data_IF_655065100240
#
_entry.id   IF_655065100240
#
_cell.length_a   1.000
_cell.length_b   1.000
_cell.length_c   1.000
_cell.angle_alpha   90.00
_cell.angle_beta   90.00
_cell.angle_gamma   90.00
#
_symmetry.space_group_name_H-M   'P 1'
#
loop_
_entity.id
_entity.type
_entity.pdbx_description
1 polymer ?
#
# COMPACT_ATOMS: atom_id res chain seq x y z
N UNK A 1 -19.23 51.14 44.91
CA UNK A 1 -20.16 50.27 45.05
C UNK A 1 -20.22 50.41 43.38
N UNK A 2 -18.63 49.72 42.49
CA UNK A 2 -19.13 49.69 40.81
C UNK A 2 -17.71 48.18 40.97
N UNK A 3 -17.28 48.01 41.87
CA UNK A 3 -16.66 46.95 41.83
C UNK A 3 -16.93 45.47 42.08
N UNK A 4 -18.12 45.18 42.60
CA UNK A 4 -18.39 43.82 42.44
C UNK A 4 -19.88 43.62 42.13
N UNK A 5 -20.23 44.48 41.16
CA UNK A 5 -21.19 44.09 40.02
C UNK A 5 -20.40 43.15 38.66
N UNK A 6 -18.95 43.55 38.14
CA UNK A 6 -18.54 42.71 37.32
C UNK A 6 -18.11 41.86 37.26
N UNK A 7 -17.82 41.50 38.70
CA UNK A 7 -17.07 39.94 39.16
C UNK A 7 -18.47 38.57 39.40
N UNK A 8 -19.89 39.57 39.29
CA UNK A 8 -20.94 38.72 39.58
C UNK A 8 -21.03 37.94 38.08
N UNK A 9 -20.80 39.02 36.48
CA UNK A 9 -21.60 38.44 35.67
C UNK A 9 -20.69 37.56 34.58
N UNK A 10 -19.11 37.63 35.05
CA UNK A 10 -18.00 36.53 34.94
C UNK A 10 -18.08 35.23 35.19
N UNK A 11 -19.08 35.13 36.58
CA UNK A 11 -19.31 33.86 37.13
C UNK A 11 -20.32 33.03 36.27
N UNK A 12 -21.00 33.60 35.92
CA UNK A 12 -22.67 33.28 35.04
C UNK A 12 -22.18 33.05 33.51
N UNK A 13 -21.06 33.53 32.87
CA UNK A 13 -21.01 33.18 31.01
C UNK A 13 -19.40 32.21 31.33
N UNK A 14 -19.12 31.60 32.58
CA UNK A 14 -18.71 30.14 32.93
C UNK A 14 -19.56 28.73 32.93
N UNK A 15 -20.81 28.62 33.05
CA UNK A 15 -21.77 27.69 33.06
C UNK A 15 -22.76 27.43 31.99
N UNK A 16 -22.40 27.88 31.17
CA UNK A 16 -22.97 27.57 29.93
C UNK A 16 -22.56 26.51 28.69
N UNK A 17 -21.26 26.16 29.09
CA UNK A 17 -21.06 25.38 28.42
C UNK A 17 -20.34 23.75 28.85
N UNK A 18 -21.42 23.43 29.25
CA UNK A 18 -21.07 21.69 29.42
C UNK A 18 -22.26 21.04 28.44
N UNK A 19 -21.17 20.43 28.22
CA UNK A 19 -22.26 19.42 26.96
C UNK A 19 -21.82 18.57 27.52
N UNK A 20 -23.56 17.80 28.28
CA UNK A 20 -23.36 16.65 29.12
C UNK A 20 -22.31 15.45 28.69
N UNK A 21 -21.48 15.26 29.80
CA UNK A 21 -20.06 13.97 29.24
C UNK A 21 -20.97 13.13 28.22
N UNK A 22 -21.84 12.34 28.30
CA UNK A 22 -22.74 11.47 27.24
C UNK A 22 -22.90 12.10 26.16
N UNK A 23 -23.11 13.15 25.93
CA UNK A 23 -23.08 13.68 24.43
C UNK A 23 -21.85 13.77 23.91
N UNK A 24 -20.88 14.55 25.08
CA UNK A 24 -19.40 14.25 24.08
C UNK A 24 -18.74 12.95 23.82
N UNK A 25 -18.57 12.40 24.63
CA UNK A 25 -18.13 10.84 24.46
C UNK A 25 -19.07 9.97 23.28
N UNK A 26 -20.56 10.48 23.09
CA UNK A 26 -21.33 10.07 21.95
C UNK A 26 -20.58 10.62 20.46
N UNK A 27 -20.45 11.84 20.70
CA UNK A 27 -19.49 13.16 19.55
C UNK A 27 -18.13 12.20 19.19
N UNK A 28 -17.76 12.15 20.51
CA UNK A 28 -16.32 11.53 20.36
C UNK A 28 -16.04 10.27 19.51
N UNK A 29 -17.15 8.99 19.97
CA UNK A 29 -17.03 7.54 19.22
C UNK A 29 -16.94 7.82 18.20
N UNK A 30 -18.39 8.59 17.63
CA UNK A 30 -19.03 9.14 16.68
C UNK A 30 -17.56 9.43 15.40
N UNK A 31 -16.97 10.66 16.15
CA UNK A 31 -15.50 11.40 15.19
C UNK A 31 -14.55 9.96 15.72
N UNK A 32 -14.44 9.27 16.06
CA UNK A 32 -13.35 8.18 16.12
C UNK A 32 -13.87 7.01 15.35
N UNK A 33 -14.88 6.81 15.30
CA UNK A 33 -15.47 6.00 13.75
C UNK A 33 -15.20 6.68 12.58
N UNK A 34 -15.87 7.70 12.69
CA UNK A 34 -15.50 8.87 10.95
C UNK A 34 -14.50 8.57 10.95
N UNK A 35 -13.28 9.12 11.84
CA UNK A 35 -11.97 8.87 11.86
C UNK A 35 -10.89 7.80 11.04
N UNK A 36 -11.57 6.54 11.75
CA UNK A 36 -11.17 5.06 11.44
C UNK A 36 -12.10 4.67 10.20
N UNK A 37 -13.11 5.57 9.87
CA UNK A 37 -13.64 4.81 8.28
C UNK A 37 -13.03 5.36 7.35
N UNK A 38 -13.01 7.20 7.77
CA UNK A 38 -12.26 7.79 6.38
C UNK A 38 -10.42 7.11 6.41
N UNK A 39 -10.02 6.56 7.19
CA UNK A 39 -8.35 5.76 7.01
C UNK A 39 -8.35 5.21 6.48
N UNK A 40 -9.75 3.96 6.83
CA UNK A 40 -10.27 2.95 6.19
C UNK A 40 -10.26 2.59 4.95
N UNK A 41 -10.85 3.69 4.48
CA UNK A 41 -11.42 4.20 3.08
C UNK A 41 -9.88 5.09 1.98
N UNK A 42 -9.31 5.50 2.97
CA UNK A 42 -7.74 6.03 2.78
C UNK A 42 -7.16 4.86 2.24
N UNK A 43 -7.07 3.95 3.39
CA UNK A 43 -6.02 3.01 2.62
C UNK A 43 -6.32 1.85 1.75
N UNK A 44 -7.84 1.73 1.71
CA UNK A 44 -8.59 1.08 0.41
C UNK A 44 -8.30 1.74 -1.00
N UNK A 45 -8.37 2.85 -1.23
CA UNK A 45 -8.29 3.93 -1.93
C UNK A 45 -6.60 3.45 -2.52
N UNK A 46 -5.84 3.87 -1.63
CA UNK A 46 -4.28 3.79 -1.90
C UNK A 46 -4.26 2.65 -2.41
N UNK A 47 -4.61 0.99 -1.83
CA UNK A 47 -4.71 -0.37 -2.49
C UNK A 47 -4.92 -0.10 -3.87
N UNK A 48 -6.28 0.25 -4.14
CA UNK A 48 -7.38 0.10 -4.86
C UNK A 48 -6.72 1.64 -6.45
N UNK A 49 -5.96 1.82 -6.11
CA UNK A 49 -4.84 3.29 -6.65
C UNK A 49 -3.70 2.46 -7.06
N UNK A 50 -2.91 1.59 -6.30
CA UNK A 50 -1.79 0.93 -6.49
C UNK A 50 -2.16 -0.53 -7.44
N UNK A 51 -3.41 -0.84 -7.63
CA UNK A 51 -3.67 -2.06 -8.01
C UNK A 51 -4.09 -1.82 -9.07
N UNK A 52 -4.85 -0.35 -9.46
CA UNK A 52 -5.03 0.04 -10.81
C UNK A 52 -3.53 0.65 -11.50
N UNK A 53 -2.75 1.39 -10.89
CA UNK A 53 -1.77 1.06 -11.75
C UNK A 53 -0.85 0.48 -11.82
N UNK A 54 -0.79 -0.70 -11.56
CA UNK A 54 -0.41 -1.89 -11.98
C UNK A 54 -1.15 -2.63 -12.65
N UNK A 55 -2.57 -2.61 -13.08
CA UNK A 55 -3.41 -3.12 -14.12
C UNK A 55 -3.15 -1.98 -15.01
N UNK A 56 -3.19 -0.60 -14.89
CA UNK A 56 -3.04 -0.42 -15.84
C UNK A 56 -1.03 -0.28 -16.87
N UNK A 57 -0.57 -0.70 -16.24
CA UNK A 57 0.83 -0.71 -16.72
C UNK A 57 1.02 -2.52 -17.08
N UNK A 58 0.14 -3.32 -16.67
CA UNK A 58 -0.18 -4.53 -17.45
C UNK A 58 -0.71 -3.99 -18.74
N UNK A 59 -1.86 -3.15 -18.63
CA UNK A 59 -2.96 -3.17 -19.93
C UNK A 59 -1.78 -2.17 -20.69
N UNK A 60 -0.94 -1.17 -20.40
CA UNK A 60 -0.42 -0.50 -21.46
C UNK A 60 1.04 -1.66 -21.82
N UNK A 61 1.70 -2.29 -21.32
CA UNK A 61 2.28 -3.35 -22.24
C UNK A 61 1.73 -4.33 -23.04
N UNK A 62 0.28 -4.75 -22.53
CA UNK A 62 -0.65 -5.84 -23.65
C UNK A 62 -0.77 -5.10 -24.56
N UNK A 63 -1.40 -3.80 -24.40
CA UNK A 63 -1.51 -2.77 -25.85
C UNK A 63 -0.27 -2.15 -26.83
N UNK A 64 0.74 -2.63 -26.23
CA UNK A 64 1.89 -1.96 -26.98
C UNK A 64 2.35 -3.08 -27.32
N UNK A 65 2.00 -4.73 -26.86
CA UNK A 65 2.38 -5.67 -27.40
C UNK A 65 1.47 -6.03 -28.63
N UNK A 66 0.10 -5.98 -28.34
CA UNK A 66 -1.01 -5.81 -29.49
C UNK A 66 -1.01 -5.41 -30.23
N UNK A 67 0.11 -3.51 -30.08
CA UNK A 67 0.12 -2.52 -31.08
C UNK A 67 1.21 -3.29 -32.05
N UNK A 68 2.17 -3.98 -31.54
CA UNK A 68 3.42 -4.37 -32.41
C UNK A 68 2.80 -5.83 -33.29
N UNK A 69 2.04 -6.66 -32.75
CA UNK A 69 1.00 -7.76 -33.45
C UNK A 69 -0.01 -7.34 -34.58
N UNK A 70 -0.62 -6.01 -34.30
CA UNK A 70 -1.09 -5.47 -35.25
C UNK A 70 -0.37 -4.83 -36.27
N UNK A 71 0.67 -4.00 -36.53
CA UNK A 71 1.80 -3.60 -37.78
C UNK A 71 2.21 -5.19 -37.81
N UNK A 72 3.33 -6.06 -37.35
CA UNK A 72 3.19 -6.72 -38.45
C UNK A 72 2.50 -7.54 -38.86
N UNK A 73 1.01 -7.70 -38.36
CA UNK A 73 -0.06 -8.26 -38.86
C UNK A 73 -0.66 -7.59 -40.09
N UNK A 74 -0.25 -6.70 -40.53
CA UNK A 74 -1.08 -5.37 -41.49
C UNK A 74 0.12 -5.53 -42.11
N UNK A 75 1.68 -5.39 -41.83
CA UNK A 75 2.75 -5.41 -42.65
C UNK A 75 2.64 -6.78 -44.10
N UNK A 76 2.16 -7.92 -42.83
CA UNK A 76 2.06 -9.07 -43.65
C UNK A 76 1.23 -9.23 -44.88
N UNK A 77 -0.12 -8.61 -44.26
CA UNK A 77 -1.51 -8.53 -45.01
C UNK A 77 -1.06 -7.29 -46.37
N UNK A 78 -0.15 -6.41 -45.87
CA UNK A 78 -0.01 -6.10 -47.41
C UNK A 78 1.50 -6.45 -47.99
N UNK A 79 2.10 -7.21 -47.60
CA UNK A 79 3.38 -8.70 -48.58
C UNK A 79 1.74 -9.40 -48.86
N UNK A 80 1.39 -9.92 -48.20
CA UNK A 80 0.44 -10.71 -49.19
C UNK A 80 -0.58 -10.82 -50.26
N UNK A 81 -1.45 -9.08 -50.27
CA UNK A 81 -1.59 -8.46 -51.42
C UNK A 81 -0.79 -8.36 -52.57
N UNK A 82 0.36 -8.04 -51.98
CA UNK A 82 1.49 -8.21 -53.12
C UNK A 82 1.64 -9.03 -53.71
N UNK A 83 2.09 -10.41 -53.07
CA UNK A 83 2.32 -11.49 -53.80
C UNK A 83 1.17 -11.84 -54.16
N UNK A 84 0.09 -11.90 -54.01
CA UNK A 84 -1.39 -12.08 -54.62
C UNK A 84 -1.74 -11.42 -56.12
N UNK A 85 -0.86 -9.97 -56.25
CA UNK A 85 -1.24 -9.33 -57.14
C UNK A 85 -0.21 -10.13 -57.85
N UNK A 86 1.50 -10.58 -57.46
CA UNK A 86 3.02 -10.87 -58.73
C UNK A 86 1.77 -12.51 -59.08
N UNK A 87 1.28 -13.29 -58.11
CA UNK A 87 0.88 -14.62 -58.38
C UNK A 87 -0.07 -14.50 -59.66
N UNK A 88 -1.44 -13.29 -59.41
CA UNK A 88 -2.37 -13.00 -60.21
C UNK A 88 -1.65 -12.70 -62.16
N UNK A 89 -0.40 -11.63 -61.95
CA UNK A 89 0.45 -11.29 -62.83
C UNK A 89 1.23 -12.54 -63.78
N UNK A 90 1.42 -13.33 -62.28
CA UNK A 90 2.55 -14.51 -63.24
C UNK A 90 1.75 -15.43 -63.82
N UNK A 91 0.26 -15.57 -63.12
CA UNK A 91 -0.71 -16.72 -64.11
C UNK A 91 -1.34 -15.96 -65.08
N UNK A 92 -1.51 -14.94 -65.38
CA UNK A 92 -1.86 -13.94 -66.44
C UNK A 92 -0.74 -14.43 -67.73
N UNK A 93 0.68 -13.74 -67.36
CA UNK A 93 1.29 -14.27 -68.14
C UNK A 93 1.44 -15.43 -68.89
N UNK A 94 1.51 -16.65 -68.08
CA UNK A 94 1.49 -18.24 -68.14
C UNK A 94 -0.17 -18.22 -69.13
N UNK A 95 -0.69 -18.04 -68.86
CA UNK A 95 -2.54 -17.91 -69.75
C UNK A 95 -1.53 -17.16 -70.83
N UNK A 96 -1.02 -16.22 -71.07
CA UNK A 96 -0.87 -15.34 -72.40
C UNK A 96 0.25 -16.35 -72.97
N UNK A 97 1.29 -16.64 -72.60
CA UNK A 97 2.66 -17.62 -73.46
C UNK A 97 2.06 -18.69 -73.74
N UNK A 98 0.91 -19.39 -73.24
CA UNK A 98 0.38 -21.31 -73.73
C UNK A 98 -0.92 -19.99 -74.80
N UNK A 99 -1.83 -19.21 -75.01
CA UNK A 99 -2.51 -18.63 -76.06
C UNK A 99 -1.98 -18.41 -77.06
N UNK A 100 -0.56 -17.80 -76.84
CA UNK A 100 0.25 -17.62 -78.41
C UNK A 100 1.15 -18.72 -79.06
N UNK A 101 0.75 -19.88 -78.83
CA UNK A 101 1.63 -20.92 -78.83
C UNK A 101 2.15 -21.40 -80.11
N UNK A 102 2.72 -20.68 -80.82
CA UNK A 102 3.50 -20.84 -82.29
C UNK A 102 5.19 -20.51 -82.21
N UNK A 103 5.76 -19.74 -82.03
CA UNK A 103 6.79 -18.79 -81.71
C UNK A 103 7.75 -19.36 -80.29
N UNK A 104 6.79 -19.93 -79.89
CA UNK A 104 7.51 -19.43 -78.13
C UNK A 104 8.19 -20.49 -77.40
N UNK A 105 8.37 -21.73 -78.15
CA UNK A 105 9.12 -23.15 -77.32
C UNK A 105 10.14 -23.07 -76.79
N UNK A 106 11.31 -22.15 -77.54
CA UNK A 106 12.67 -21.67 -76.83
C UNK A 106 12.42 -20.53 -75.86
N UNK A 107 11.59 -19.33 -76.23
CA UNK A 107 11.51 -18.57 -75.23
C UNK A 107 10.83 -18.84 -73.99
N UNK A 108 9.43 -19.84 -74.24
CA UNK A 108 8.92 -20.71 -73.31
C UNK A 108 9.70 -21.14 -71.79
N UNK A 109 10.95 -21.69 -72.58
CA UNK A 109 11.95 -22.45 -71.31
C UNK A 109 12.44 -21.51 -70.25
N UNK A 110 12.81 -20.44 -71.01
CA UNK A 110 13.09 -19.19 -69.73
C UNK A 110 12.53 -18.49 -69.18
N UNK A 111 10.97 -18.33 -69.92
CA UNK A 111 10.05 -17.66 -69.20
C UNK A 111 9.38 -18.56 -67.69
N UNK A 112 9.13 -20.18 -68.43
CA UNK A 112 8.83 -21.17 -67.32
C UNK A 112 10.13 -21.26 -66.37
N UNK A 113 11.37 -21.56 -66.52
CA UNK A 113 12.28 -21.28 -65.48
C UNK A 113 12.51 -20.43 -64.55
N UNK A 114 12.34 -18.80 -65.13
CA UNK A 114 12.03 -17.71 -64.35
C UNK A 114 10.52 -17.87 -63.96
N UNK A 115 9.80 -18.69 -63.85
CA UNK A 115 8.14 -18.59 -63.35
C UNK A 115 8.37 -19.30 -62.44
N UNK A 116 9.25 -20.62 -62.60
CA UNK A 116 9.37 -21.59 -61.65
C UNK A 116 9.95 -21.01 -60.43
N UNK A 117 11.35 -20.64 -60.38
CA UNK A 117 12.29 -19.61 -59.97
C UNK A 117 11.60 -18.59 -59.15
N UNK A 118 10.67 -17.62 -59.71
CA UNK A 118 9.20 -17.03 -58.66
C UNK A 118 8.37 -17.97 -57.84
N UNK A 119 7.82 -18.97 -58.03
CA UNK A 119 7.18 -19.68 -57.59
C UNK A 119 7.78 -20.46 -56.43
N UNK A 120 8.61 -20.68 -56.35
CA UNK A 120 9.65 -21.13 -55.59
C UNK A 120 9.77 -20.19 -54.39
N UNK A 121 10.34 -19.35 -54.55
CA UNK A 121 10.59 -17.79 -53.98
C UNK A 121 9.72 -17.32 -53.15
N UNK A 122 8.22 -17.18 -53.84
CA UNK A 122 6.97 -17.28 -53.51
C UNK A 122 6.58 -18.24 -52.28
N UNK A 123 6.73 -19.73 -51.97
CA UNK A 123 6.50 -20.84 -51.66
C UNK A 123 7.62 -20.36 -50.21
N UNK A 124 9.01 -20.15 -50.68
CA UNK A 124 9.43 -19.72 -49.28
C UNK A 124 9.51 -18.78 -48.56
N UNK A 125 8.98 -17.75 -49.13
CA UNK A 125 8.20 -16.71 -48.68
C UNK A 125 7.03 -16.67 -47.66
N UNK A 126 6.30 -18.13 -48.40
CA UNK A 126 5.01 -18.34 -47.60
C UNK A 126 5.08 -18.74 -46.56
N UNK A 127 6.32 -20.38 -46.49
CA UNK A 127 6.55 -20.75 -45.78
C UNK A 127 7.54 -20.01 -44.45
N UNK A 128 8.30 -19.26 -44.61
CA UNK A 128 8.73 -18.22 -43.85
C UNK A 128 7.51 -17.24 -42.89
N UNK A 129 6.46 -16.80 -43.46
CA UNK A 129 5.31 -16.18 -42.87
C UNK A 129 4.96 -16.77 -42.06
N UNK A 130 4.54 -18.26 -42.78
CA UNK A 130 4.15 -19.29 -41.03
C UNK A 130 4.41 -19.71 -40.46
N UNK A 131 5.79 -19.60 -40.40
CA UNK A 131 7.19 -19.97 -39.22
C UNK A 131 6.75 -18.56 -38.58
N UNK A 132 7.00 -17.66 -38.71
CA UNK A 132 6.76 -16.20 -38.22
C UNK A 132 5.69 -15.93 -37.51
N UNK A 133 3.89 -16.60 -37.67
CA UNK A 133 2.96 -16.56 -37.76
C UNK A 133 2.96 -17.55 -36.55
N UNK A 134 3.57 -18.27 -36.74
CA UNK A 134 3.36 -19.73 -35.57
C UNK A 134 4.27 -19.19 -34.19
N UNK A 135 5.60 -18.53 -34.25
CA UNK A 135 6.38 -17.99 -33.26
C UNK A 135 5.74 -17.08 -32.50
N UNK A 136 4.82 -16.06 -33.00
CA UNK A 136 3.73 -14.89 -32.86
C UNK A 136 3.01 -15.94 -31.86
N UNK A 137 2.20 -16.35 -32.29
CA UNK A 137 1.31 -17.20 -31.77
C UNK A 137 1.21 -17.86 -30.31
N UNK A 138 2.48 -18.77 -30.72
CA UNK A 138 3.16 -19.20 -29.06
C UNK A 138 3.49 -18.09 -28.31
N UNK A 139 4.14 -16.68 -28.92
CA UNK A 139 4.58 -15.75 -27.92
C UNK A 139 2.99 -15.16 -26.97
N UNK A 140 1.96 -15.11 -28.11
CA UNK A 140 0.71 -14.65 -27.50
C UNK A 140 0.32 -16.28 -26.18
N UNK A 141 0.01 -16.95 -27.16
CA UNK A 141 -0.36 -18.05 -25.84
C UNK A 141 0.93 -17.87 -24.40
N UNK A 142 2.00 -17.75 -24.42
CA UNK A 142 2.86 -17.74 -23.61
C UNK A 142 2.57 -16.30 -22.53
N UNK A 143 1.93 -14.69 -23.10
CA UNK A 143 1.84 -14.01 -22.85
C UNK A 143 0.86 -13.90 -21.50
N UNK A 144 -0.21 -14.81 -22.81
CA UNK A 144 -1.81 -14.72 -22.02
C UNK A 144 -1.50 -15.90 -20.51
N UNK A 145 -0.54 -16.72 -20.34
CA UNK A 145 -0.60 -17.65 -19.46
C UNK A 145 0.44 -16.92 -18.00
N UNK A 146 1.08 -15.83 -18.82
CA UNK A 146 1.90 -15.19 -18.16
C UNK A 146 0.96 -14.17 -17.24
N UNK A 147 0.18 -13.08 -17.75
CA UNK A 147 -1.01 -12.37 -17.49
C UNK A 147 -2.17 -12.99 -16.94
N UNK A 148 -2.65 -14.54 -16.32
CA UNK A 148 -2.99 -15.53 -15.62
C UNK A 148 -2.71 -15.38 -14.57
N UNK A 149 -1.30 -16.21 -14.54
CA UNK A 149 -0.37 -16.13 -13.07
C UNK A 149 -0.59 -15.02 -12.47
N UNK A 150 -0.25 -13.73 -13.13
CA UNK A 150 0.00 -12.70 -12.94
C UNK A 150 -1.24 -12.04 -11.91
N UNK A 151 -2.29 -12.52 -12.39
CA UNK A 151 -3.96 -12.05 -12.06
C UNK A 151 -4.23 -12.99 -10.45
N UNK A 152 -4.00 -14.28 -10.85
CA UNK A 152 -3.95 -14.91 -9.73
C UNK A 152 -2.84 -14.24 -8.24
N UNK A 153 -1.73 -14.40 -8.19
CA UNK A 153 -0.82 -13.17 -7.53
C UNK A 153 -1.49 -12.22 -7.14
N UNK A 154 -2.48 -11.39 -7.68
CA UNK A 154 -3.06 -10.09 -7.45
C UNK A 154 -4.12 -10.48 -6.22
N UNK A 155 -5.20 -11.61 -7.01
CA UNK A 155 -6.12 -11.99 -6.01
C UNK A 155 -5.48 -12.62 -4.93
N UNK A 156 -4.55 -13.28 -4.90
CA UNK A 156 -3.78 -13.95 -3.40
C UNK A 156 -3.65 -12.92 -2.44
N UNK A 157 -2.90 -11.48 -2.97
CA UNK A 157 -2.30 -10.45 -2.34
C UNK A 157 -3.88 -10.15 -1.75
N UNK A 158 -4.65 -9.50 -2.47
CA UNK A 158 -5.81 -9.02 -1.87
C UNK A 158 -6.32 -9.61 -0.68
N UNK A 159 -5.81 -10.89 -1.06
CA UNK A 159 -6.54 -11.92 -0.19
C UNK A 159 -6.15 -11.60 1.12
N UNK A 160 -4.75 -11.35 1.36
CA UNK A 160 -3.71 -11.38 2.12
C UNK A 160 -3.87 -10.36 2.91
N UNK A 161 -4.48 -9.21 2.34
CA UNK A 161 -4.35 -7.67 2.43
C UNK A 161 -5.44 -8.12 3.56
N UNK A 162 -6.70 -8.20 2.73
CA UNK A 162 -7.70 -8.15 3.34
C UNK A 162 -8.21 -9.25 4.93
N UNK A 163 -7.51 -10.07 4.97
CA UNK A 163 -7.08 -11.09 6.09
C UNK A 163 -6.31 -10.43 7.10
N UNK A 164 -5.51 -9.80 6.83
CA UNK A 164 -4.58 -8.77 7.36
C UNK A 164 -5.33 -7.88 8.13
N UNK A 165 -6.29 -6.85 7.78
CA UNK A 165 -6.95 -5.82 7.73
C UNK A 165 -7.87 -6.67 8.76
N UNK A 166 -8.47 -7.65 8.43
CA UNK A 166 -9.29 -8.07 9.42
C UNK A 166 -8.61 -8.22 10.81
N UNK A 167 -7.61 -9.07 10.64
CA UNK A 167 -6.98 -9.35 12.11
C UNK A 167 -6.75 -8.13 12.42
N UNK A 168 -6.16 -7.27 12.22
CA UNK A 168 -6.01 -5.96 12.62
C UNK A 168 -6.92 -5.47 13.33
N UNK A 169 -7.85 -5.29 12.53
CA UNK A 169 -9.70 -4.47 13.14
C UNK A 169 -10.01 -5.38 14.36
N UNK A 170 -9.90 -6.66 14.44
CA UNK A 170 -10.21 -7.65 15.61
C UNK A 170 -9.36 -7.14 16.91
N UNK A 171 -8.00 -7.24 16.49
CA UNK A 171 -6.85 -7.15 17.93
C UNK A 171 -7.13 -5.72 18.24
N UNK A 172 -7.56 -4.43 16.98
CA UNK A 172 -7.83 -2.89 17.34
C UNK A 172 -9.59 -2.79 18.60
N UNK A 173 -10.09 -3.93 18.35
CA UNK A 173 -11.18 -4.00 19.16
C UNK A 173 -10.95 -4.75 20.38
N UNK A 174 -10.01 -5.78 20.48
CA UNK A 174 -9.58 -6.17 21.83
C UNK A 174 -8.76 -5.43 22.63
N UNK A 175 -7.94 -4.53 21.84
CA UNK A 175 -7.60 -3.54 22.51
C UNK A 175 -8.54 -2.65 23.31
N UNK A 176 -9.02 -2.03 22.37
CA UNK A 176 -10.06 -0.48 22.63
C UNK A 176 -10.83 -1.52 24.17
N UNK A 177 -11.19 -2.77 24.15
CA UNK A 177 -11.94 -3.12 25.06
C UNK A 177 -10.79 -3.02 26.38
N UNK A 178 -9.78 -3.67 25.89
CA UNK A 178 -8.78 -4.15 27.36
C UNK A 178 -8.48 -2.53 28.05
N UNK A 179 -8.56 -1.64 27.24
CA UNK A 179 -8.02 -0.55 27.76
C UNK A 179 -9.12 0.60 27.95
N UNK A 180 -10.46 -0.04 28.46
CA UNK A 180 -11.18 1.46 27.91
C UNK A 180 -11.09 2.04 29.66
N UNK A 181 -10.81 1.23 30.26
CA UNK A 181 -11.02 2.15 32.13
C UNK A 181 -9.94 3.20 31.55
N UNK A 182 -8.95 3.82 30.54
CA UNK A 182 -7.88 4.41 30.20
C UNK A 182 -8.12 5.63 28.85
N UNK A 183 -9.52 5.01 28.38
CA UNK A 183 -9.94 5.95 27.75
C UNK A 183 -9.89 7.68 27.70
N UNK A 184 -10.86 8.02 28.94
CA UNK A 184 -10.95 9.37 29.22
C UNK A 184 -9.68 9.84 30.18
N UNK A 185 -8.75 9.55 30.34
CA UNK A 185 -7.11 9.49 30.75
C UNK A 185 -6.15 9.63 29.54
N UNK A 186 -6.38 9.53 28.47
CA UNK A 186 -5.22 10.03 27.14
C UNK A 186 -4.71 8.92 26.98
N UNK A 187 -6.01 7.87 26.89
CA UNK A 187 -5.14 6.85 25.72
C UNK A 187 -6.11 6.86 24.52
N UNK A 188 -5.51 6.19 23.20
CA UNK A 188 -6.81 5.99 21.92
C UNK A 188 -5.70 4.50 21.48
N UNK A 189 -7.08 3.96 20.69
CA UNK A 189 -6.79 2.85 19.96
C UNK A 189 -7.38 3.38 18.50
N UNK A 190 -6.10 2.75 17.77
CA UNK A 190 -6.75 3.57 16.35
C UNK A 190 -6.04 2.49 15.15
N UNK A 191 -6.59 2.68 13.95
CA UNK A 191 -5.77 1.90 13.03
C UNK A 191 -5.47 2.40 12.05
N UNK A 192 -4.20 2.37 11.17
CA UNK A 192 -3.68 2.91 10.42
C UNK A 192 -2.75 1.74 9.06
N UNK A 193 -3.12 1.98 7.91
CA UNK A 193 -2.16 0.97 7.13
C UNK A 193 -1.75 -0.61 7.76
N UNK A 194 -3.51 -1.11 8.45
CA UNK A 194 -3.39 -2.48 8.50
C UNK A 194 -2.02 -2.73 10.30
N UNK A 195 -1.77 -1.94 10.94
CA UNK A 195 -1.33 -1.71 11.97
C UNK A 195 -2.25 -1.05 13.16
N UNK A 196 -2.02 -1.76 14.54
CA UNK A 196 -2.85 -0.89 15.05
C UNK A 196 -2.16 0.13 16.22
N UNK A 197 -2.71 1.34 16.32
CA UNK A 197 -1.77 2.42 17.17
C UNK A 197 -2.33 2.60 18.45
N UNK A 198 -1.73 1.72 19.67
CA UNK A 198 -2.33 2.41 20.78
C UNK A 198 -1.30 3.88 21.06
N UNK A 199 -2.13 5.12 21.47
CA UNK A 199 -1.22 6.34 21.68
C UNK A 199 -1.78 6.51 23.43
N UNK A 200 -0.90 6.87 23.88
CA UNK A 200 -1.14 7.46 25.52
C UNK A 200 -0.20 9.19 25.79
N UNK A 201 -1.43 9.64 25.76
CA UNK A 201 -0.97 10.78 26.21
C UNK A 201 0.30 10.97 27.53
N UNK A 202 1.38 11.92 27.42
CA UNK A 202 2.36 12.07 27.79
C UNK A 202 2.09 12.20 29.64
N UNK A 203 0.93 12.73 30.06
CA UNK A 203 0.76 13.21 31.41
C UNK A 203 -0.22 12.17 31.90
N UNK A 204 -0.74 10.56 31.14
CA UNK A 204 -0.85 9.48 31.47
C UNK A 204 0.49 8.63 32.43
N UNK A 205 1.19 8.75 31.23
CA UNK A 205 2.49 8.07 31.69
C UNK A 205 3.85 8.59 32.37
N UNK A 206 3.80 10.14 31.93
CA UNK A 206 5.62 10.66 32.50
C UNK A 206 5.14 12.00 33.18
N UNK A 207 5.77 12.18 34.46
CA UNK A 207 5.78 13.69 34.96
C UNK A 207 6.32 14.78 34.01
N UNK A 208 6.26 15.63 34.33
CA UNK A 208 6.86 16.86 33.27
C UNK A 208 8.47 16.76 33.49
N UNK A 209 9.18 16.49 31.85
CA UNK A 209 10.71 16.18 31.89
C UNK A 209 11.24 15.02 32.12
N UNK A 210 10.28 13.63 32.71
CA UNK A 210 10.55 13.27 33.48
C UNK A 210 10.29 11.71 32.13
N UNK A 211 10.83 10.61 32.15
CA UNK A 211 10.79 8.92 31.34
C UNK A 211 10.40 8.43 32.50
N UNK A 212 10.35 8.12 33.98
CA UNK A 212 9.82 7.27 34.72
C UNK A 212 8.57 7.04 34.58
N UNK A 213 8.00 6.14 34.68
CA UNK A 213 6.51 5.77 33.98
C UNK A 213 5.48 5.86 35.19
N UNK A 214 4.48 6.44 35.11
CA UNK A 214 3.28 6.70 36.49
C UNK A 214 2.90 5.64 36.88
N UNK A 215 1.92 5.36 37.86
CA UNK A 215 1.29 3.99 38.37
C UNK A 215 0.39 3.71 37.25
N UNK A 216 -0.34 4.98 36.86
CA UNK A 216 -1.56 4.74 36.20
C UNK A 216 -0.56 4.40 34.86
N UNK A 217 0.26 5.16 34.42
CA UNK A 217 0.45 4.62 33.07
C UNK A 217 1.11 3.00 32.99
N UNK A 218 1.65 3.07 33.92
CA UNK A 218 2.15 1.47 34.09
C UNK A 218 1.14 0.34 34.40
N UNK A 219 0.05 0.64 34.81
CA UNK A 219 -1.12 0.17 35.05
C UNK A 219 -1.95 -0.55 33.56
N UNK A 220 -2.05 0.67 32.60
CA UNK A 220 -2.66 0.76 31.68
C UNK A 220 -1.14 -0.28 30.34
N UNK A 221 -0.23 -0.11 30.56
CA UNK A 221 1.04 -0.53 30.01
C UNK A 221 0.78 -2.39 30.51
N UNK A 222 0.39 -2.56 31.72
CA UNK A 222 0.09 -4.31 32.57
C UNK A 222 -1.20 -4.92 31.44
N UNK A 223 -2.80 -3.75 31.52
CA UNK A 223 -3.57 -4.53 30.42
C UNK A 223 -2.97 -4.64 29.20
N UNK A 224 -2.67 -3.92 28.12
CA UNK A 224 -1.62 -3.95 27.23
C UNK A 224 -0.96 -5.29 26.76
N UNK A 225 -0.21 -5.42 28.02
CA UNK A 225 0.95 -6.46 27.91
C UNK A 225 -0.11 -7.77 28.12
N UNK A 226 -1.07 -7.81 28.95
CA UNK A 226 -2.12 -9.18 28.66
C UNK A 226 -2.26 -9.50 27.17
N UNK A 227 -2.93 -8.72 26.59
CA UNK A 227 -3.54 -8.64 24.93
C UNK A 227 -2.44 -9.10 23.89
N UNK A 228 -1.08 -8.62 24.69
CA UNK A 228 -0.09 -9.07 23.33
C UNK A 228 0.71 -9.76 23.87
N UNK A 229 0.41 -11.09 25.25
CA UNK A 229 1.35 -12.11 25.31
C UNK A 229 -0.06 -13.19 25.13
N UNK A 230 -0.71 -12.84 24.65
CA UNK A 230 -1.85 -13.73 23.93
C UNK A 230 -1.84 -13.95 22.49
N UNK A 231 -1.32 -12.73 22.59
CA UNK A 231 -0.66 -12.89 20.49
C UNK A 231 0.39 -12.57 20.31
N UNK A 232 1.49 -13.83 20.56
CA UNK A 232 2.95 -13.85 20.14
C UNK A 232 3.27 -13.67 18.83
N UNK A 233 2.68 -13.50 18.25
CA UNK A 233 3.65 -13.35 16.64
C UNK A 233 2.78 -11.96 16.39
N UNK A 234 2.71 -11.09 16.99
CA UNK A 234 2.80 -9.60 16.80
C UNK A 234 4.38 -9.10 17.17
N UNK A 235 4.71 -8.02 16.11
CA UNK A 235 5.84 -6.82 16.34
C UNK A 235 5.24 -6.00 17.00
N UNK A 236 5.98 -5.37 18.16
CA UNK A 236 6.02 -4.36 18.27
C UNK A 236 6.95 -3.11 18.43
N UNK A 237 6.71 -2.07 18.14
CA UNK A 237 7.58 -0.83 18.08
C UNK A 237 6.82 0.28 18.80
N UNK A 238 7.56 0.84 19.92
CA UNK A 238 7.67 1.91 21.41
C UNK A 238 7.77 3.21 20.40
N UNK A 239 7.10 4.29 19.99
CA UNK A 239 8.00 5.33 19.60
C UNK A 239 7.61 6.39 20.25
N UNK A 240 8.43 7.19 21.05
CA UNK A 240 8.27 8.45 21.52
C UNK A 240 8.32 9.70 20.99
N UNK A 241 7.18 10.82 21.26
CA UNK A 241 7.14 11.90 20.46
C UNK A 241 7.38 13.42 21.88
N UNK A 242 7.73 14.03 21.12
CA UNK A 242 7.60 15.54 21.96
C UNK A 242 6.64 16.46 21.35
N UNK A 243 6.69 17.29 21.74
CA UNK A 243 6.39 18.96 20.82
C UNK A 243 7.80 19.69 20.83
N UNK A 244 7.58 20.85 19.87
CA UNK A 244 8.93 21.95 19.46
C UNK A 244 9.31 22.63 20.47
N UNK A 245 8.80 22.28 21.74
CA UNK A 245 9.03 23.12 23.06
C UNK A 245 10.85 22.44 23.00
N UNK A 246 12.09 23.30 23.37
CA UNK A 246 13.14 22.39 23.28
C UNK A 246 13.56 21.65 24.97
N UNK A 247 13.75 21.15 25.03
CA UNK A 247 13.98 20.06 26.36
C UNK A 247 15.64 19.97 26.64
N UNK A 248 16.11 20.72 27.41
CA UNK A 248 17.54 20.84 27.93
C UNK A 248 17.92 20.36 29.35
N UNK A 249 18.27 19.29 29.21
CA UNK A 249 18.80 18.33 30.45
C UNK A 249 19.69 18.56 31.01
N UNK A 250 20.12 18.51 32.12
CA UNK A 250 20.88 18.62 33.01
C UNK A 250 22.09 16.86 32.99
N UNK A 251 21.52 16.04 32.06
CA UNK A 251 21.89 14.81 32.37
C UNK A 251 22.35 14.30 31.44
N UNK A 252 21.94 12.77 30.90
CA UNK A 252 22.16 12.27 30.01
C UNK A 252 21.80 12.53 28.77
N UNK A 253 20.17 12.98 29.20
CA UNK A 253 19.10 13.26 28.34
C UNK A 253 19.31 14.82 28.02
N UNK A 254 19.72 15.38 26.70
CA UNK A 254 20.44 16.32 26.52
C UNK A 254 18.61 16.96 26.17
N UNK A 255 17.92 16.65 24.80
CA UNK A 255 17.08 17.42 23.85
C UNK A 255 16.19 16.40 23.43
N UNK A 256 15.25 16.28 22.71
CA UNK A 256 14.12 16.08 22.81
C UNK A 256 14.28 14.44 21.76
N UNK A 257 15.01 14.32 21.05
CA UNK A 257 15.47 13.26 21.22
C UNK A 257 15.97 12.44 22.00
N UNK A 258 16.73 12.51 22.69
CA UNK A 258 17.47 11.68 23.85
C UNK A 258 15.60 11.44 24.60
N UNK A 259 15.32 12.32 25.24
CA UNK A 259 14.27 12.45 25.66
C UNK A 259 12.78 11.27 25.33
N UNK A 260 12.41 11.64 23.66
CA UNK A 260 11.84 10.51 23.14
C UNK A 260 12.25 9.13 23.13
N UNK A 261 13.34 8.75 22.93
CA UNK A 261 14.19 7.54 22.98
C UNK A 261 13.69 6.78 24.80
N UNK A 262 14.20 7.73 25.44
CA UNK A 262 14.54 7.49 27.23
C UNK A 262 12.73 6.70 27.47
N UNK A 263 12.05 7.61 26.97
CA UNK A 263 10.70 7.42 27.32
C UNK A 263 10.12 6.09 26.56
N UNK A 264 10.11 6.03 25.41
CA UNK A 264 10.13 4.91 24.57
C UNK A 264 10.45 3.31 25.13
N UNK A 265 12.04 3.25 25.66
CA UNK A 265 12.57 2.43 26.31
C UNK A 265 11.89 2.01 27.41
N UNK A 266 11.66 3.13 28.48
CA UNK A 266 11.06 2.61 29.84
C UNK A 266 9.43 1.76 29.76
N UNK A 267 9.04 2.14 28.65
CA UNK A 267 7.81 1.67 28.03
C UNK A 267 8.55 0.62 27.92
N UNK A 268 8.74 -0.11 26.65
CA UNK A 268 9.47 -1.25 26.46
C UNK A 268 10.11 -1.95 27.96
N UNK A 269 10.68 -1.81 28.31
CA UNK A 269 11.03 -2.45 30.11
C UNK A 269 10.29 -2.87 30.53
N UNK A 270 9.09 -1.83 30.85
CA UNK A 270 7.90 -1.98 31.53
C UNK A 270 7.10 -3.88 30.77
N UNK A 271 6.97 -3.58 29.57
CA UNK A 271 5.98 -4.22 28.80
C UNK A 271 7.42 -5.68 28.80
N UNK A 272 8.26 -5.57 28.58
CA UNK A 272 9.31 -6.71 28.93
C UNK A 272 8.89 -7.36 30.36
N UNK A 273 8.91 -6.69 31.27
CA UNK A 273 9.01 -7.16 32.90
C UNK A 273 7.17 -7.53 33.28
N UNK A 274 6.76 -7.58 32.05
CA UNK A 274 4.99 -7.78 32.13
C UNK A 274 5.25 -9.07 31.47
N UNK A 275 6.25 -10.02 31.23
CA UNK A 275 6.02 -10.96 29.81
C UNK A 275 6.25 -11.04 28.38
N UNK A 276 6.34 -9.59 28.22
CA UNK A 276 6.28 -9.88 26.93
C UNK A 276 7.67 -10.05 25.79
N UNK A 277 8.10 -10.91 24.78
CA UNK A 277 8.95 -11.44 24.48
C UNK A 277 9.96 -10.33 24.33
N UNK A 278 11.19 -9.81 24.44
CA UNK A 278 12.18 -8.85 23.71
C UNK A 278 12.24 -8.91 22.46
N UNK A 279 12.64 -9.87 21.85
CA UNK A 279 13.01 -10.12 20.57
C UNK A 279 11.66 -9.42 19.16
N UNK A 280 10.81 -9.15 19.88
CA UNK A 280 9.38 -8.69 19.66
C UNK A 280 9.40 -7.03 19.83
N UNK A 281 10.05 -6.37 20.78
CA UNK A 281 9.49 -4.92 21.01
C UNK A 281 11.29 -4.21 20.33
N UNK A 282 11.12 -3.23 19.91
CA UNK A 282 11.82 -2.13 19.68
C UNK A 282 11.20 -1.06 20.50
N UNK A 283 12.30 0.15 20.83
CA UNK A 283 12.06 1.53 21.26
C UNK A 283 12.79 2.60 19.85
N UNK A 284 12.28 3.30 19.72
CA UNK A 284 12.35 4.60 18.86
C UNK A 284 11.93 5.97 19.64
N UNK A 285 12.43 6.73 19.22
CA UNK A 285 12.75 8.50 19.58
C UNK A 285 12.11 8.82 18.52
N UNK A 286 11.37 10.24 18.13
CA UNK A 286 10.82 10.47 17.02
C UNK A 286 11.07 12.17 16.92
N UNK A 287 11.19 12.65 18.67
CA UNK A 287 11.19 13.92 19.12
C UNK A 287 10.26 14.66 18.66
N UNK A 288 10.20 16.05 18.10
CA UNK A 288 9.12 16.80 17.69
C UNK A 288 8.76 16.79 15.99
N UNK A 289 9.54 15.88 15.45
CA UNK A 289 10.31 15.63 14.04
C UNK A 289 8.49 15.46 13.57
N UNK A 290 7.55 14.48 14.22
CA UNK A 290 6.20 13.56 13.83
C UNK A 290 5.19 14.01 14.61
N UNK A 291 4.88 15.27 14.24
CA UNK A 291 3.50 16.39 15.40
C UNK A 291 2.60 15.69 14.33
N UNK A 292 1.38 15.42 15.14
CA UNK A 292 -0.04 15.27 14.70
C UNK A 292 -1.08 15.90 14.77
N UNK A 293 -0.39 17.22 15.72
CA UNK A 293 -1.23 18.50 15.59
C UNK A 293 -0.22 19.86 15.77
N UNK A 294 -0.76 20.84 15.71
CA UNK A 294 0.09 22.35 15.24
C UNK A 294 1.30 22.46 16.79
N UNK A 295 1.86 22.94 16.63
CA UNK A 295 2.85 23.38 18.23
C UNK A 295 2.63 24.78 18.52
N UNK A 296 1.80 25.24 17.38
CA UNK A 296 1.39 26.99 17.73
C UNK A 296 0.60 26.95 19.25
N UNK A 297 0.09 25.92 19.58
CA UNK A 297 -0.90 26.40 20.50
C UNK A 297 -0.55 25.18 21.66
N UNK A 298 -1.13 25.41 22.98
CA UNK A 298 -0.93 24.24 24.24
C UNK A 298 -1.56 23.07 24.30
N UNK A 299 -2.72 23.19 23.46
CA UNK A 299 -3.15 21.88 23.13
C UNK A 299 -2.89 21.27 21.84
N UNK A 300 -2.18 21.91 20.93
CA UNK A 300 -1.66 20.93 19.85
C UNK A 300 -0.29 20.25 20.17
N UNK A 301 0.15 21.07 21.12
CA UNK A 301 1.84 20.20 22.05
C UNK A 301 1.06 19.65 22.58
N UNK A 302 0.19 19.40 23.80
CA UNK A 302 -0.38 18.10 24.22
C UNK A 302 -0.51 17.32 24.08
N UNK A 303 -0.74 16.87 22.58
CA UNK A 303 -1.13 16.10 21.18
C UNK A 303 0.14 15.27 21.03
N UNK A 304 0.84 16.21 20.35
CA UNK A 304 2.29 15.55 20.21
C UNK A 304 3.17 15.40 20.89
N UNK A 305 2.97 15.60 22.56
CA UNK A 305 3.41 14.79 23.64
C UNK A 305 2.66 13.50 23.84
N UNK A 306 3.54 12.29 23.46
CA UNK A 306 2.60 10.77 23.62
C UNK A 306 3.69 10.17 23.28
N UNK A 307 2.72 9.07 23.56
CA UNK A 307 3.81 7.59 23.02
C UNK A 307 3.26 6.72 22.24
N UNK A 308 3.50 6.08 21.22
CA UNK A 308 2.95 5.43 20.39
C UNK A 308 3.51 3.87 20.40
N UNK A 309 2.26 2.95 20.66
CA UNK A 309 2.31 1.69 20.50
C UNK A 309 2.17 1.13 19.77
N UNK A 310 3.06 0.99 18.23
CA UNK A 310 2.92 0.23 17.02
C UNK A 310 2.63 -1.34 17.04
N UNK A 311 1.78 -1.85 16.84
CA UNK A 311 1.71 -3.54 17.03
C UNK A 311 1.31 -3.77 14.85
N UNK A 312 1.70 -4.69 14.47
CA UNK A 312 2.08 -5.10 13.36
C UNK A 312 1.61 -6.66 13.39
N UNK A 313 0.50 -7.20 13.01
CA UNK A 313 0.73 -8.68 12.82
C UNK A 313 1.79 -8.81 11.99
N UNK A 314 2.11 -10.38 11.90
CA UNK A 314 3.23 -10.66 11.72
C UNK A 314 2.92 -10.60 10.25
N UNK A 315 3.89 -10.66 9.10
CA UNK A 315 3.96 -10.88 7.55
C UNK A 315 4.40 -11.54 7.14
N UNK A 316 5.08 -12.74 7.79
CA UNK A 316 5.74 -13.70 7.65
C UNK A 316 5.56 -14.49 6.01
N UNK A 317 4.04 -14.50 5.65
CA UNK A 317 3.63 -15.29 4.36
C UNK A 317 3.39 -14.39 3.36
N UNK A 318 4.00 -12.90 3.80
CA UNK A 318 3.99 -11.88 2.48
C UNK A 318 4.79 -11.83 2.31
N UNK A 319 5.83 -11.85 3.14
CA UNK A 319 7.53 -11.86 2.70
C UNK A 319 7.55 -13.32 1.82
N UNK A 320 7.66 -14.26 1.72
CA UNK A 320 7.15 -15.51 1.40
C UNK A 320 6.75 -15.26 -0.56
N UNK A 321 6.10 -14.74 -0.59
CA UNK A 321 5.13 -14.39 -2.01
C UNK A 321 5.78 -13.25 -2.54
N UNK A 322 6.28 -12.44 -1.84
CA UNK A 322 7.16 -11.14 -2.57
C UNK A 322 8.43 -11.26 -2.74
N UNK A 323 9.42 -12.58 -2.21
CA UNK A 323 10.28 -12.88 -2.58
C UNK A 323 10.35 -14.15 -3.60
N UNK A 324 9.74 -14.39 -4.09
CA UNK A 324 9.46 -15.40 -5.68
C UNK A 324 9.08 -14.83 -6.59
#
# INVERSE_FOLDING_TARGET
MRIQVAAALAAIALLSACVSPKKYSELQSSFDATVQRAESLKVEAEKARISASESEAQKVKALAALDGAIRDTTAQGAEMRKLQRAYRDLNSNYEYALKNNSRLVQENLTENKAMLERMESLAARLAAKEDSLKREQERLMSLEVALQQREQRVAELERLISRKDSAAAFLRQRLADALLGFKDRGLTVSMRNGQVYVSLDNRLMFASGSWDVQPDGASALGELAKVLNENKDLKIAVEGHTDSDAFNGKTAVKDNWDLSVMRATSVVKILVGKGVTPQRVQAAGRGEFLPISSNDNPEGKAKNRRTEIIITPNLGELAELIGN
#
